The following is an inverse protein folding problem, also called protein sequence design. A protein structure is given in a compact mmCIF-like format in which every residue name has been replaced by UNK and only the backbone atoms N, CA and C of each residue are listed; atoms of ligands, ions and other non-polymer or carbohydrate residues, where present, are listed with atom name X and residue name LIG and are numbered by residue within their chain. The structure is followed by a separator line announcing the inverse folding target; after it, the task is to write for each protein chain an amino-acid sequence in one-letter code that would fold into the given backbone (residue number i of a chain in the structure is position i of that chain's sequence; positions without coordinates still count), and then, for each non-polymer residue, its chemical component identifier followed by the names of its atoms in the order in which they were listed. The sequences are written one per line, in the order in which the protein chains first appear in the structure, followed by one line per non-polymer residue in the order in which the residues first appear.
data_IF_431516906755
#
_entry.id   IF_431516906755
#
_cell.length_a   1.000
_cell.length_b   1.000
_cell.length_c   1.000
_cell.angle_alpha   90.00
_cell.angle_beta   90.00
_cell.angle_gamma   90.00
#
_symmetry.space_group_name_H-M   'P 1'
#
loop_
_entity.id
_entity.type
_entity.pdbx_description
1 polymer ?
#
# COMPACT_ATOMS: atom_id res chain seq x y z
N UNK A 1 -7.86 76.70 86.27
CA UNK A 1 -9.24 76.50 87.12
C UNK A 1 -10.33 75.95 86.33
N UNK A 2 -11.03 74.55 86.68
CA UNK A 2 -12.20 73.97 85.93
C UNK A 2 -12.12 73.17 84.72
N UNK A 3 -12.25 72.08 84.30
CA UNK A 3 -13.00 71.42 84.43
C UNK A 3 -13.62 71.11 82.70
N UNK A 4 -14.20 69.58 82.22
CA UNK A 4 -14.09 68.44 82.35
C UNK A 4 -13.89 67.55 80.97
N UNK A 5 -13.45 66.23 80.76
CA UNK A 5 -14.19 65.13 80.96
C UNK A 5 -14.35 65.17 79.24
N UNK A 6 -13.48 63.99 78.46
CA UNK A 6 -14.15 61.97 78.45
C UNK A 6 -14.89 62.28 77.37
N UNK A 7 -14.49 61.27 76.28
CA UNK A 7 -15.18 60.35 75.67
C UNK A 7 -14.59 59.91 74.59
N UNK A 8 -14.19 58.95 74.56
CA UNK A 8 -14.06 57.22 73.83
C UNK A 8 -14.63 57.17 72.28
N UNK A 9 -13.36 56.92 71.59
CA UNK A 9 -13.50 55.62 70.72
C UNK A 9 -12.74 55.90 69.55
N UNK A 10 -11.85 54.50 69.10
CA UNK A 10 -10.92 54.28 67.82
C UNK A 10 -11.79 53.80 66.88
N UNK A 11 -11.32 53.70 65.36
CA UNK A 11 -11.97 53.20 64.77
C UNK A 11 -10.78 52.50 64.10
N UNK A 12 -10.76 50.97 64.01
CA UNK A 12 -10.43 50.03 63.68
C UNK A 12 -8.88 49.60 62.87
N UNK A 13 -8.17 48.45 63.55
CA UNK A 13 -7.08 48.06 62.83
C UNK A 13 -7.61 47.83 61.24
N UNK A 14 -6.90 47.96 59.72
CA UNK A 14 -7.36 47.17 58.94
C UNK A 14 -6.32 46.36 58.73
N UNK A 15 -7.29 45.22 58.35
CA UNK A 15 -6.64 43.80 58.16
C UNK A 15 -5.65 43.98 57.07
N UNK A 16 -4.80 42.95 57.33
CA UNK A 16 -3.92 42.14 56.18
C UNK A 16 -4.90 41.34 55.15
N UNK A 17 -5.23 42.14 54.00
CA UNK A 17 -5.36 41.51 52.80
C UNK A 17 -4.54 40.84 52.15
N UNK A 18 -3.60 39.76 52.49
CA UNK A 18 -3.70 39.30 51.64
C UNK A 18 -4.23 38.82 50.11
N UNK A 19 -3.24 39.67 49.15
CA UNK A 19 -4.43 38.92 47.59
C UNK A 19 -4.23 37.87 47.87
N UNK A 20 -5.55 37.03 46.94
CA UNK A 20 -5.99 35.70 47.14
C UNK A 20 -4.96 35.54 45.38
N UNK A 21 -4.02 34.48 45.34
CA UNK A 21 -3.70 33.97 44.11
C UNK A 21 -4.59 34.06 42.72
N UNK A 22 -4.66 34.78 42.03
CA UNK A 22 -5.20 34.81 40.31
C UNK A 22 -4.88 33.12 40.05
N UNK A 23 -5.02 32.47 40.73
CA UNK A 23 -5.36 31.10 39.67
C UNK A 23 -6.47 30.85 39.14
N UNK A 24 -6.33 31.57 37.66
CA UNK A 24 -7.40 31.04 36.43
C UNK A 24 -7.00 31.32 34.73
N UNK A 25 -5.42 30.48 35.01
CA UNK A 25 -5.24 30.06 33.82
C UNK A 25 -6.32 29.13 32.80
N UNK A 26 -6.51 30.02 31.85
CA UNK A 26 -7.71 29.25 30.65
C UNK A 26 -6.81 28.64 29.59
N UNK A 27 -6.66 27.57 30.43
CA UNK A 27 -5.88 26.50 29.53
C UNK A 27 -6.93 25.52 28.74
N UNK A 28 -8.17 25.55 29.20
CA UNK A 28 -8.69 23.76 28.65
C UNK A 28 -9.14 23.92 27.66
N UNK A 29 -9.67 25.57 26.28
CA UNK A 29 -10.63 25.46 25.60
C UNK A 29 -9.73 25.18 24.20
N UNK A 30 -8.43 26.00 23.97
CA UNK A 30 -7.48 26.01 23.04
C UNK A 30 -7.01 24.54 22.99
N UNK A 31 -6.63 23.74 23.98
CA UNK A 31 -6.05 22.34 23.33
C UNK A 31 -7.27 21.30 22.92
N UNK A 32 -8.61 21.54 23.34
CA UNK A 32 -9.92 21.28 22.90
C UNK A 32 -10.29 21.11 21.53
N UNK A 33 -9.89 22.69 20.94
CA UNK A 33 -10.11 23.17 19.51
C UNK A 33 -9.14 22.40 19.01
N UNK A 34 -7.82 22.42 19.29
CA UNK A 34 -6.75 22.09 18.64
C UNK A 34 -6.75 20.32 18.54
N UNK A 35 -7.33 19.61 19.45
CA UNK A 35 -7.94 18.36 19.59
C UNK A 35 -8.70 17.75 18.34
N UNK A 36 -9.69 18.58 18.35
CA UNK A 36 -10.44 18.40 17.20
C UNK A 36 -10.13 18.74 16.11
N UNK A 37 -9.30 19.70 15.65
CA UNK A 37 -8.81 19.81 14.48
C UNK A 37 -7.91 18.72 13.75
N UNK A 38 -6.84 18.37 15.08
CA UNK A 38 -5.95 16.95 14.36
C UNK A 38 -6.98 15.87 14.41
N UNK A 39 -7.43 16.03 14.76
CA UNK A 39 -8.97 14.42 14.88
C UNK A 39 -9.32 14.44 13.15
N UNK A 40 -9.98 16.25 13.11
CA UNK A 40 -10.49 16.47 11.78
C UNK A 40 -9.46 16.32 10.69
N UNK A 41 -7.81 16.17 10.68
CA UNK A 41 -7.03 16.61 9.97
C UNK A 41 -6.77 15.16 9.44
N UNK A 42 -6.74 14.13 10.71
CA UNK A 42 -6.36 12.68 10.19
C UNK A 42 -7.65 11.97 9.89
N UNK A 43 -8.38 12.84 9.94
CA UNK A 43 -9.96 11.62 9.74
C UNK A 43 -9.80 12.38 7.54
N UNK A 44 -9.91 12.97 7.29
CA UNK A 44 -9.40 13.76 6.51
C UNK A 44 -8.72 12.80 5.27
N UNK A 45 -7.44 13.03 5.61
CA UNK A 45 -6.50 12.27 5.54
C UNK A 45 -6.58 10.25 5.20
N UNK A 46 -7.68 10.10 6.10
CA UNK A 46 -7.76 8.57 5.41
C UNK A 46 -8.80 8.66 5.09
N UNK A 47 -9.91 9.53 4.53
CA UNK A 47 -10.91 9.02 3.97
C UNK A 47 -9.97 9.79 2.41
N UNK A 48 -9.30 10.47 1.79
CA UNK A 48 -8.20 11.02 0.72
C UNK A 48 -7.46 9.61 0.34
N UNK A 49 -7.32 9.34 1.74
CA UNK A 49 -6.26 8.01 1.31
C UNK A 49 -6.96 6.89 0.56
N UNK A 50 -8.10 6.26 1.20
CA UNK A 50 -9.20 5.57 0.29
C UNK A 50 -9.63 5.53 -0.68
N UNK A 51 -10.19 7.16 -0.44
CA UNK A 51 -10.63 7.47 -2.19
C UNK A 51 -9.48 7.36 -2.99
N UNK A 52 -8.68 7.57 -3.14
CA UNK A 52 -7.49 7.77 -3.94
C UNK A 52 -7.32 6.30 -4.32
N UNK A 53 -7.08 5.14 -3.41
CA UNK A 53 -7.02 3.82 -3.75
C UNK A 53 -8.20 3.24 -4.87
N UNK A 54 -9.60 3.70 -3.88
CA UNK A 54 -11.02 3.25 -4.84
C UNK A 54 -10.95 4.05 -6.25
N UNK A 55 -10.58 5.39 -6.62
CA UNK A 55 -9.76 5.24 -7.87
C UNK A 55 -8.69 5.00 -8.74
N UNK A 56 -7.79 5.00 -7.76
CA UNK A 56 -6.97 4.12 -8.94
C UNK A 56 -7.04 2.06 -8.80
N UNK A 57 -8.30 1.56 -8.34
CA UNK A 57 -8.45 -0.03 -8.65
C UNK A 57 -9.67 0.04 -8.98
N UNK A 58 -10.30 1.15 -9.61
CA UNK A 58 -11.61 1.42 -10.30
C UNK A 58 -10.63 1.68 -11.94
N UNK A 59 -9.46 2.44 -12.12
CA UNK A 59 -8.84 3.27 -13.47
C UNK A 59 -8.50 1.43 -13.85
N UNK A 60 -7.62 0.71 -12.80
CA UNK A 60 -7.06 -0.98 -12.78
C UNK A 60 -7.98 -1.92 -13.78
N UNK A 61 -9.36 -1.92 -13.01
CA UNK A 61 -10.30 -3.02 -13.27
C UNK A 61 -10.91 -2.35 -14.89
N UNK A 62 -11.31 -0.75 -15.11
CA UNK A 62 -11.53 -0.77 -16.30
C UNK A 62 -10.82 -0.94 -17.09
N UNK A 63 -9.53 -0.97 -17.34
CA UNK A 63 -7.92 -1.47 -18.11
C UNK A 63 -8.21 -2.96 -17.89
N UNK A 64 -8.22 -3.39 -17.02
CA UNK A 64 -8.34 -5.09 -17.31
C UNK A 64 -9.38 -5.72 -18.06
N UNK A 65 -10.88 -5.40 -18.04
CA UNK A 65 -12.06 -5.56 -18.06
C UNK A 65 -11.72 -5.44 -19.72
N UNK A 66 -11.45 -4.32 -20.28
CA UNK A 66 -11.44 -3.51 -21.79
C UNK A 66 -10.39 -4.28 -22.47
N UNK A 67 -8.94 -5.21 -21.41
CA UNK A 67 -8.01 -6.04 -22.32
C UNK A 67 -8.87 -7.72 -22.56
N UNK A 68 -10.05 -8.04 -22.24
CA UNK A 68 -10.88 -9.21 -22.19
C UNK A 68 -11.62 -9.13 -23.17
N UNK A 69 -12.27 -7.78 -23.82
CA UNK A 69 -12.44 -7.44 -25.51
C UNK A 69 -11.44 -7.72 -26.46
N UNK A 70 -10.05 -6.83 -25.78
CA UNK A 70 -9.22 -6.83 -27.17
C UNK A 70 -8.17 -7.64 -26.91
N UNK A 71 -7.79 -8.76 -26.29
CA UNK A 71 -7.17 -9.68 -26.17
C UNK A 71 -5.99 -9.70 -25.55
N UNK A 72 -5.64 -8.58 -24.80
CA UNK A 72 -3.99 -7.90 -24.81
C UNK A 72 -3.59 -7.80 -23.24
N UNK A 73 -4.17 -8.91 -22.33
CA UNK A 73 -4.21 -9.18 -20.75
C UNK A 73 -2.28 -8.30 -20.23
N UNK A 74 -2.16 -8.95 -21.01
CA UNK A 74 -0.65 -9.07 -21.03
C UNK A 74 0.16 -7.44 -20.65
N UNK A 75 -0.29 -6.72 -21.67
CA UNK A 75 -0.55 -5.26 -21.87
C UNK A 75 -0.91 -4.41 -20.96
N UNK A 76 -2.51 -5.11 -20.76
CA UNK A 76 -3.00 -4.13 -19.76
C UNK A 76 -2.32 -4.43 -18.52
N UNK A 77 -1.55 -5.69 -18.10
CA UNK A 77 -1.03 -5.83 -16.77
C UNK A 77 -0.25 -5.32 -16.33
N UNK A 78 0.71 -4.96 -17.26
CA UNK A 78 1.77 -4.00 -17.38
C UNK A 78 1.65 -2.29 -17.07
N UNK A 79 0.69 -2.17 -17.97
CA UNK A 79 0.00 -0.84 -18.32
C UNK A 79 -0.80 -0.03 -16.60
N UNK A 80 -0.94 -1.14 -16.18
CA UNK A 80 -1.64 -1.23 -14.58
C UNK A 80 -0.51 -1.18 -13.65
N UNK A 81 1.13 -1.59 -13.90
CA UNK A 81 1.67 -1.60 -13.00
C UNK A 81 2.89 -0.64 -13.43
N UNK A 82 2.97 -0.34 -14.35
CA UNK A 82 3.52 1.44 -14.98
C UNK A 82 2.76 2.57 -14.39
N UNK A 83 1.51 2.79 -14.88
CA UNK A 83 0.89 3.80 -14.31
C UNK A 83 0.79 4.06 -12.99
N UNK A 84 0.24 2.97 -12.13
CA UNK A 84 -0.47 2.90 -11.04
C UNK A 84 0.51 2.42 -10.12
N UNK A 85 1.53 1.39 -10.37
CA UNK A 85 2.60 1.05 -9.25
C UNK A 85 3.84 1.80 -9.21
N UNK A 86 4.08 1.89 -10.37
CA UNK A 86 5.08 2.82 -10.68
C UNK A 86 6.60 1.73 -11.52
N UNK A 87 6.52 0.96 -11.91
CA UNK A 87 7.58 -0.07 -12.74
C UNK A 87 7.40 -0.32 -13.88
N UNK A 88 8.11 -0.33 -14.85
CA UNK A 88 8.21 -0.51 -16.51
C UNK A 88 9.05 -1.68 -16.67
N UNK A 89 9.35 -2.22 -15.92
CA UNK A 89 10.49 -3.72 -16.08
C UNK A 89 9.59 -4.87 -15.55
N UNK A 90 8.41 -5.39 -16.18
CA UNK A 90 7.45 -6.23 -15.77
C UNK A 90 7.68 -7.77 -16.82
N UNK A 91 7.91 -8.85 -15.96
CA UNK A 91 7.50 -10.17 -16.89
C UNK A 91 6.43 -11.44 -16.04
N UNK A 92 5.61 -12.04 -17.45
CA UNK A 92 4.59 -12.85 -16.64
C UNK A 92 5.03 -14.61 -16.82
N UNK A 93 4.37 -15.11 -16.19
CA UNK A 93 5.48 -16.52 -16.40
C UNK A 93 4.08 -17.12 -15.94
N UNK A 94 3.68 -18.06 -16.88
CA UNK A 94 2.61 -19.74 -16.83
C UNK A 94 3.45 -20.94 -15.51
N UNK A 95 2.58 -20.94 -14.78
CA UNK A 95 3.21 -22.08 -13.80
C UNK A 95 2.77 -23.23 -14.27
N UNK A 96 3.84 -24.48 -14.29
CA UNK A 96 3.06 -25.52 -14.57
C UNK A 96 3.23 -26.50 -13.45
N UNK A 97 1.87 -26.58 -12.58
CA UNK A 97 2.15 -27.53 -11.32
C UNK A 97 2.61 -28.89 -11.57
N UNK A 98 2.76 -29.75 -12.79
CA UNK A 98 3.17 -30.82 -12.51
C UNK A 98 5.05 -30.69 -12.91
N UNK A 99 5.13 -30.22 -13.19
CA UNK A 99 6.53 -30.06 -13.46
C UNK A 99 7.29 -29.34 -12.42
N UNK A 100 6.55 -28.30 -11.63
CA UNK A 100 7.11 -27.18 -10.52
C UNK A 100 8.04 -26.46 -10.99
N UNK A 101 7.73 -26.20 -12.78
CA UNK A 101 8.52 -24.99 -13.29
C UNK A 101 7.51 -24.16 -13.96
N UNK A 102 8.27 -22.88 -14.57
CA UNK A 102 7.54 -21.95 -15.19
C UNK A 102 7.87 -21.48 -16.17
N UNK A 103 7.12 -21.08 -17.21
CA UNK A 103 7.61 -20.74 -18.81
C UNK A 103 7.21 -18.96 -18.98
N UNK A 104 8.13 -18.35 -19.72
CA UNK A 104 7.82 -17.18 -19.79
C UNK A 104 6.67 -17.06 -20.56
N UNK A 105 6.07 -16.25 -20.50
CA UNK A 105 4.60 -16.43 -21.02
C UNK A 105 4.97 -14.54 -21.95
N UNK A 106 5.11 -13.97 -21.24
CA UNK A 106 5.30 -12.53 -21.89
C UNK A 106 6.39 -11.83 -21.21
N UNK A 107 6.56 -10.55 -21.59
CA UNK A 107 8.03 -9.74 -20.58
C UNK A 107 7.70 -8.39 -21.00
N UNK A 108 8.22 -7.14 -20.38
CA UNK A 108 8.41 -5.49 -21.42
C UNK A 108 9.39 -5.29 -20.00
N UNK A 109 10.66 -4.27 -20.61
CA UNK A 109 11.24 -3.94 -19.85
C UNK A 109 12.53 -4.34 -19.64
N UNK A 110 12.78 -5.79 -19.69
CA UNK A 110 13.54 -6.74 -19.93
C UNK A 110 13.97 -7.75 -20.56
N UNK A 111 15.12 -7.85 -21.12
CA UNK A 111 15.76 -9.21 -21.79
C UNK A 111 15.06 -10.66 -21.18
N UNK A 112 14.99 -11.71 -22.13
CA UNK A 112 14.38 -12.84 -21.71
C UNK A 112 15.70 -13.88 -21.25
N UNK A 113 17.15 -13.64 -22.11
CA UNK A 113 18.12 -14.29 -21.22
C UNK A 113 18.12 -13.70 -19.79
N UNK A 114 17.76 -12.60 -18.99
CA UNK A 114 17.84 -12.09 -17.72
C UNK A 114 16.76 -13.31 -16.85
N UNK A 115 16.05 -13.37 -17.43
CA UNK A 115 14.27 -14.34 -16.83
C UNK A 115 14.88 -15.87 -17.13
N UNK A 116 16.05 -16.21 -17.65
CA UNK A 116 16.27 -17.96 -17.58
C UNK A 116 15.99 -18.48 -16.04
N UNK A 117 17.15 -17.59 -15.10
CA UNK A 117 16.74 -18.38 -13.49
C UNK A 117 15.77 -18.58 -12.84
N UNK A 118 14.36 -17.91 -13.33
CA UNK A 118 13.41 -17.72 -12.27
C UNK A 118 12.76 -19.06 -13.26
N UNK A 119 12.95 -19.62 -14.31
CA UNK A 119 12.25 -20.91 -15.12
C UNK A 119 11.74 -21.99 -14.12
N UNK A 120 13.05 -22.41 -13.38
CA UNK A 120 13.03 -23.12 -12.30
C UNK A 120 12.74 -23.13 -11.08
N UNK A 121 11.96 -21.94 -10.99
CA UNK A 121 10.95 -22.32 -9.45
C UNK A 121 11.70 -21.76 -8.25
N UNK A 122 13.29 -21.72 -8.60
CA UNK A 122 13.56 -21.42 -7.35
C UNK A 122 13.48 -19.88 -6.22
N UNK A 123 14.05 -19.61 -5.66
CA UNK A 123 14.48 -18.55 -5.34
C UNK A 123 12.37 -17.85 -4.22
N UNK A 124 12.38 -16.71 -4.55
CA UNK A 124 10.94 -15.61 -3.97
C UNK A 124 9.92 -16.62 -4.92
N UNK A 125 9.97 -17.13 -6.33
CA UNK A 125 9.06 -17.35 -7.39
C UNK A 125 8.80 -19.14 -6.69
N UNK A 126 9.45 -20.09 -6.12
CA UNK A 126 9.06 -21.27 -5.42
C UNK A 126 8.75 -20.79 -4.35
N UNK A 127 8.97 -19.99 -3.12
CA UNK A 127 8.38 -19.66 -1.99
C UNK A 127 6.97 -19.42 -1.86
N UNK A 128 6.83 -18.41 -3.63
CA UNK A 128 5.31 -17.42 -3.59
C UNK A 128 4.34 -18.88 -3.51
N UNK A 129 4.79 -19.77 -4.71
CA UNK A 129 3.97 -21.17 -4.93
C UNK A 129 3.71 -22.26 -3.51
N UNK A 130 4.83 -22.35 -3.22
CA UNK A 130 4.84 -23.15 -2.26
C UNK A 130 3.89 -22.61 -0.73
N UNK A 131 3.90 -21.57 -0.44
CA UNK A 131 3.00 -20.61 0.32
C UNK A 131 1.70 -20.08 -0.20
N UNK A 132 1.72 -20.31 -1.14
CA UNK A 132 0.46 -19.75 -1.85
C UNK A 132 0.20 -18.47 -1.29
N UNK A 133 1.17 -17.53 -1.79
CA UNK A 133 1.08 -15.79 -0.98
C UNK A 133 2.01 -15.49 -2.37
N UNK A 134 1.68 -13.96 -2.76
CA UNK A 134 2.94 -13.57 -3.30
C UNK A 134 4.02 -12.96 -2.45
N UNK A 135 5.26 -12.54 -2.92
CA UNK A 135 6.46 -12.58 -2.11
C UNK A 135 6.58 -11.09 -2.63
N UNK A 136 7.49 -10.27 -1.50
CA UNK A 136 8.16 -8.50 -1.83
C UNK A 136 9.21 -8.88 -1.23
N UNK A 137 10.21 -8.37 -1.97
CA UNK A 137 11.75 -8.25 -1.39
C UNK A 137 12.37 -7.40 -0.16
N UNK A 138 11.09 -5.99 0.34
CA UNK A 138 11.31 -5.39 0.82
C UNK A 138 10.82 -6.11 2.31
N UNK A 139 10.10 -7.52 2.53
CA UNK A 139 9.52 -8.38 3.60
C UNK A 139 10.44 -9.77 3.33
N UNK A 140 11.68 -9.84 2.63
CA UNK A 140 12.55 -11.03 3.03
C UNK A 140 13.30 -10.76 3.60
N UNK A 141 13.62 -12.15 4.57
CA UNK A 141 15.28 -11.68 5.80
C UNK A 141 16.34 -11.15 4.33
N UNK A 142 17.05 -10.75 5.52
CA UNK A 142 18.52 -10.47 4.80
C UNK A 142 19.13 -11.50 4.38
N UNK A 143 19.54 -11.87 3.18
CA UNK A 143 20.29 -12.86 2.28
C UNK A 143 19.32 -13.51 2.08
N UNK A 144 18.12 -13.74 2.30
CA UNK A 144 17.42 -15.04 1.68
C UNK A 144 16.77 -14.51 -0.43
N UNK A 145 17.17 -13.19 -0.64
CA UNK A 145 17.17 -13.17 -2.00
C UNK A 145 18.46 -13.78 -3.23
N UNK A 146 18.33 -14.78 -4.04
CA UNK A 146 19.36 -14.71 -5.07
C UNK A 146 20.18 -13.96 -5.66
N UNK A 147 20.73 -14.09 -6.24
CA UNK A 147 21.85 -13.24 -7.04
C UNK A 147 21.05 -12.35 -7.81
N UNK A 148 20.09 -13.45 -9.00
CA UNK A 148 19.63 -12.45 -9.55
C UNK A 148 18.30 -12.03 -9.26
N UNK A 149 17.29 -12.44 -7.80
CA UNK A 149 16.84 -11.82 -7.36
C UNK A 149 17.13 -10.42 -6.28
N UNK A 150 18.01 -9.71 -6.93
CA UNK A 150 18.14 -8.65 -6.23
C UNK A 150 17.03 -6.95 -6.80
N UNK A 151 17.13 -7.28 -7.84
CA UNK A 151 16.16 -6.28 -8.66
C UNK A 151 14.58 -6.67 -8.69
N UNK A 152 14.08 -8.12 -8.18
CA UNK A 152 12.96 -8.42 -8.23
C UNK A 152 12.12 -7.97 -6.66
N UNK A 153 11.60 -6.57 -7.19
CA UNK A 153 10.67 -5.67 -6.29
C UNK A 153 9.71 -6.88 -5.49
N UNK A 154 8.90 -7.38 -6.57
CA UNK A 154 7.62 -8.45 -6.10
C UNK A 154 7.71 -9.84 -7.19
N UNK A 155 7.17 -9.99 -6.51
CA UNK A 155 6.63 -11.79 -7.17
C UNK A 155 5.11 -12.38 -6.45
N UNK A 156 3.95 -11.87 -7.63
CA UNK A 156 3.00 -11.95 -7.56
C UNK A 156 2.04 -13.07 -7.82
N UNK A 157 1.77 -14.03 -7.20
CA UNK A 157 1.13 -14.96 -8.13
C UNK A 157 -0.37 -14.96 -8.53
N UNK A 158 -0.46 -15.34 -9.85
CA UNK A 158 -2.00 -15.03 -10.46
C UNK A 158 -2.93 -16.46 -10.04
N UNK A 159 -3.76 -16.01 -9.14
CA UNK A 159 -4.64 -17.40 -8.01
C UNK A 159 -6.21 -16.83 -8.53
N UNK A 160 -6.33 -18.42 -9.40
CA UNK A 160 -7.91 -18.42 -9.36
C UNK A 160 -9.00 -19.20 -8.20
N UNK A 161 -9.35 -18.63 -6.97
CA UNK A 161 -10.15 -19.73 -6.43
C UNK A 161 -8.48 -20.38 -5.66
N UNK A 162 -8.35 -21.38 -6.31
CA UNK A 162 -6.94 -22.61 -5.08
C UNK A 162 -5.94 -22.47 -5.82
N UNK A 163 -6.21 -22.14 -7.37
CA UNK A 163 -5.22 -22.52 -8.46
C UNK A 163 -4.15 -21.72 -8.61
N UNK A 164 -3.16 -21.56 -8.96
CA UNK A 164 -2.30 -20.97 -8.66
C UNK A 164 -1.77 -21.12 -10.63
N UNK A 165 -2.39 -20.29 -11.40
CA UNK A 165 -2.04 -20.24 -13.17
C UNK A 165 -0.92 -19.45 -14.01
N UNK A 166 0.18 -18.91 -12.73
CA UNK A 166 1.31 -18.07 -13.05
C UNK A 166 1.70 -16.97 -12.38
N UNK A 167 2.91 -16.58 -12.41
CA UNK A 167 3.59 -15.48 -11.73
C UNK A 167 3.74 -13.83 -12.03
N UNK A 168 3.20 -12.51 -11.92
CA UNK A 168 3.71 -11.30 -12.20
C UNK A 168 5.09 -11.15 -11.39
N UNK A 169 5.96 -11.30 -12.13
CA UNK A 169 7.75 -10.56 -11.57
C UNK A 169 7.68 -9.06 -11.92
N UNK A 170 7.58 -8.32 -10.93
CA UNK A 170 8.13 -6.45 -10.77
C UNK A 170 9.13 -6.03 -10.68
N UNK A 171 9.75 -5.73 -11.61
CA UNK A 171 11.39 -5.55 -11.34
C UNK A 171 12.16 -3.67 -11.15
N UNK A 172 12.67 -3.76 -10.14
CA UNK A 172 12.89 -2.18 -10.11
C UNK A 172 11.35 -1.52 -9.76
N UNK A 173 11.55 -0.08 -9.18
CA UNK A 173 10.35 0.73 -9.16
C UNK A 173 11.20 2.35 -9.63
N UNK A 174 10.41 2.99 -10.27
CA UNK A 174 10.91 4.56 -10.64
C UNK A 174 11.54 5.01 -9.66
N UNK A 175 12.55 5.51 -10.49
CA UNK A 175 13.57 6.58 -9.58
C UNK A 175 12.43 7.35 -8.32
N UNK A 176 11.59 7.91 -8.65
CA UNK A 176 10.98 8.87 -7.49
C UNK A 176 10.37 8.16 -6.42
N UNK A 177 10.31 6.67 -6.90
CA UNK A 177 9.46 5.68 -6.20
C UNK A 177 10.56 4.92 -4.89
N UNK A 178 10.74 4.77 -3.93
CA UNK A 178 11.69 3.62 -2.97
C UNK A 178 11.21 2.58 -2.60
N UNK A 179 9.91 2.26 -2.11
CA UNK A 179 9.15 1.47 -1.88
C UNK A 179 7.80 1.30 -2.13
N UNK A 180 7.15 0.11 -1.85
CA UNK A 180 5.81 0.06 -2.28
C UNK A 180 5.10 0.26 -0.64
N UNK A 181 4.03 0.92 -1.37
CA UNK A 181 3.01 1.19 -0.19
C UNK A 181 1.80 0.97 0.11
N UNK A 182 0.91 1.11 0.91
CA UNK A 182 -0.09 -0.16 1.29
C UNK A 182 -0.97 0.34 0.50
N UNK A 183 -1.46 1.10 -0.50
CA UNK A 183 -2.09 1.23 -1.40
C UNK A 183 -1.42 0.43 -2.64
N UNK A 184 -0.42 -0.16 -3.18
CA UNK A 184 0.37 -0.92 -3.92
C UNK A 184 0.26 -1.70 -3.58
N UNK A 185 -0.01 -2.59 -2.66
CA UNK A 185 -0.38 -3.84 -1.81
C UNK A 185 -1.80 -4.34 -2.17
N UNK A 186 -2.77 -3.26 -1.96
CA UNK A 186 -3.58 -3.91 -2.31
C UNK A 186 -4.00 -3.44 -3.81
N UNK A 187 -3.54 -2.80 -4.68
CA UNK A 187 -3.51 -3.19 -6.29
C UNK A 187 -3.05 -4.24 -6.36
N UNK A 188 -1.46 -4.54 -5.59
CA UNK A 188 -1.03 -5.85 -6.31
C UNK A 188 -1.82 -7.30 -6.05
N UNK A 189 -2.73 -7.00 -4.85
CA UNK A 189 -4.16 -8.28 -4.64
C UNK A 189 -5.09 -7.99 -5.41
N UNK A 190 -5.01 -7.34 -6.25
CA UNK A 190 -5.96 -6.81 -7.18
C UNK A 190 -5.63 -7.90 -8.44
N UNK A 191 -4.48 -7.24 -8.49
CA UNK A 191 -4.15 -8.50 -9.85
C UNK A 191 -3.73 -9.56 -9.54
N UNK A 192 -3.21 -10.26 -8.41
CA UNK A 192 -3.41 -11.28 -8.37
C UNK A 192 -4.64 -11.92 -8.41
N UNK A 193 -5.61 -11.46 -7.79
CA UNK A 193 -7.24 -12.15 -7.83
C UNK A 193 -7.74 -11.92 -9.20
N UNK A 194 -7.83 -10.36 -10.19
CA UNK A 194 -8.62 -10.52 -11.63
C UNK A 194 -7.35 -10.34 -12.40
N UNK A 195 -6.68 -10.75 -12.41
CA UNK A 195 -5.32 -11.11 -13.43
C UNK A 195 -5.21 -12.21 -13.73
N UNK A 196 -5.46 -13.20 -12.95
CA UNK A 196 -5.44 -14.33 -12.57
C UNK A 196 -6.78 -15.01 -13.65
N UNK A 197 -8.22 -14.50 -13.27
CA UNK A 197 -9.18 -14.74 -14.33
C UNK A 197 -8.82 -13.62 -15.65
N UNK A 198 -8.40 -13.03 -15.64
CA UNK A 198 -8.41 -12.44 -16.80
C UNK A 198 -7.30 -13.55 -17.72
N UNK A 199 -6.07 -14.16 -17.44
CA UNK A 199 -5.16 -14.94 -17.99
C UNK A 199 -5.69 -16.56 -18.48
N UNK A 200 -6.83 -16.68 -17.28
CA UNK A 200 -7.32 -17.91 -18.00
C UNK A 200 -8.14 -17.72 -19.02
N UNK A 201 -9.07 -16.87 -18.78
CA UNK A 201 -10.19 -16.55 -20.25
C UNK A 201 -9.52 -16.16 -21.23
N UNK A 202 -8.17 -15.66 -21.56
CA UNK A 202 -7.23 -15.13 -22.67
C UNK A 202 -6.70 -16.47 -23.67
N UNK A 203 -6.78 -17.62 -22.17
CA UNK A 203 -6.33 -18.50 -23.02
C UNK A 203 -7.03 -19.44 -23.19
N UNK A 204 -8.48 -20.11 -22.45
CA UNK A 204 -9.79 -19.96 -23.03
C UNK A 204 -10.02 -19.82 -24.27
N UNK A 205 -9.90 -18.63 -24.76
CA UNK A 205 -9.92 -17.83 -25.98
C UNK A 205 -9.16 -18.14 -26.78
N UNK A 206 -7.38 -18.58 -27.12
CA UNK A 206 -6.69 -18.92 -27.40
C UNK A 206 -6.96 -20.63 -28.40
N UNK A 207 -7.44 -21.43 -27.22
CA UNK A 207 -7.44 -22.65 -27.22
C UNK A 207 -8.88 -22.88 -28.20
N UNK A 208 -9.80 -21.98 -28.22
CA UNK A 208 -10.88 -21.94 -29.73
C UNK A 208 -10.95 -21.65 -30.61
N UNK A 209 -9.64 -20.94 -30.86
CA UNK A 209 -8.92 -20.67 -32.29
C UNK A 209 -7.73 -21.74 -32.93
N UNK A 210 -7.80 -22.87 -32.99
CA UNK A 210 -6.87 -23.56 -33.80
C UNK A 210 -8.46 -24.41 -34.72
N UNK A 211 -8.39 -24.39 -36.16
CA UNK A 211 -8.88 -24.42 -37.20
C UNK A 211 -8.55 -26.12 -37.44
#
# INVERSE_FOLDING_TARGET
MRSTGNGSRPPAKEVCRIEPADGNSPIPTEMEDLRVRVQQISLREQIERNHFLLMRLNAANARLIQSLEQGDVFDAIAEIIANLIGSEEVAVFDYHAAEQNFSLAWSTGIEAEALQPFLCGAGMFGRAVQQGMSQFQERQPDGALLPYEKNLTACVILKSSREIVGVVAIFGLLPQKNNLEWADYELLKFVETYGAVAMKFQRLQGIRVSP
#
